data_IF_911759666585
#
_entry.id   IF_911759666585
#
_cell.length_a   1.000
_cell.length_b   1.000
_cell.length_c   1.000
_cell.angle_alpha   90.00
_cell.angle_beta   90.00
_cell.angle_gamma   90.00
#
_symmetry.space_group_name_H-M   'P 1'
#
loop_
_entity.id
_entity.type
_entity.pdbx_description
1 polymer ?
#
# COMPACT_ATOMS: atom_id res chain seq x y z
N UNK A 1 11.77 -3.36 7.23
CA UNK A 1 10.27 -2.98 7.93
C UNK A 1 9.87 -2.09 8.91
N UNK A 2 10.80 -2.05 10.08
CA UNK A 2 10.90 -1.69 11.07
C UNK A 2 11.20 0.04 10.82
N UNK A 3 12.73 0.27 10.34
CA UNK A 3 13.10 1.32 10.06
C UNK A 3 12.30 2.28 9.27
N UNK A 4 11.09 1.81 8.30
CA UNK A 4 10.48 2.31 7.62
C UNK A 4 9.34 3.11 8.30
N UNK A 5 8.65 2.84 9.55
CA UNK A 5 7.63 3.31 10.51
C UNK A 5 8.35 4.12 11.38
N UNK A 6 9.62 3.49 12.18
CA UNK A 6 9.73 4.42 13.16
C UNK A 6 11.01 5.12 13.06
N UNK A 7 11.38 5.39 12.03
CA UNK A 7 12.64 6.13 11.49
C UNK A 7 11.96 7.66 10.94
N UNK A 8 11.22 8.11 10.20
CA UNK A 8 9.79 9.00 10.38
C UNK A 8 9.46 9.56 11.24
N UNK A 9 8.93 8.96 12.82
CA UNK A 9 8.27 9.41 13.77
C UNK A 9 9.67 9.44 14.70
N UNK A 10 11.00 8.90 14.61
CA UNK A 10 12.07 9.44 16.17
C UNK A 10 12.67 10.76 15.20
N UNK A 11 12.62 11.06 14.13
CA UNK A 11 13.50 11.92 13.37
C UNK A 11 12.20 13.41 13.54
N UNK A 12 11.24 13.09 13.56
CA UNK A 12 9.65 14.02 13.82
C UNK A 12 10.08 14.59 14.94
N UNK A 13 10.29 13.65 15.97
CA UNK A 13 10.26 14.15 18.04
C UNK A 13 11.64 14.36 17.66
N UNK A 14 13.04 13.79 17.34
CA UNK A 14 14.09 14.40 17.60
C UNK A 14 14.16 16.17 17.22
N UNK A 15 13.41 16.59 15.95
CA UNK A 15 13.58 17.74 15.67
C UNK A 15 12.50 18.86 16.67
N UNK A 16 11.97 18.41 17.47
CA UNK A 16 10.61 18.72 17.84
C UNK A 16 9.39 18.90 17.20
N UNK A 17 8.16 18.03 17.25
CA UNK A 17 7.04 17.91 16.76
C UNK A 17 6.56 19.46 15.96
N UNK A 18 6.74 20.98 16.75
CA UNK A 18 6.30 22.07 16.88
C UNK A 18 7.07 22.71 15.75
N UNK A 19 8.31 22.25 15.75
CA UNK A 19 9.77 22.90 15.11
C UNK A 19 9.44 22.99 13.00
N UNK A 20 9.38 23.81 12.30
CA UNK A 20 9.63 23.89 11.13
C UNK A 20 10.78 22.79 10.78
N UNK A 21 10.63 21.62 10.04
CA UNK A 21 10.97 20.79 9.28
C UNK A 21 12.39 21.05 8.32
N UNK A 22 13.73 20.70 8.88
CA UNK A 22 14.73 21.11 7.72
C UNK A 22 14.55 20.13 6.81
N UNK A 23 15.21 21.40 5.68
CA UNK A 23 15.75 21.18 4.28
C UNK A 23 15.52 19.69 3.76
N UNK A 24 16.44 19.00 4.55
CA UNK A 24 16.53 17.55 4.18
C UNK A 24 15.05 16.92 4.55
N UNK A 25 14.37 17.25 5.18
CA UNK A 25 13.18 16.21 5.28
C UNK A 25 12.35 16.33 4.32
N UNK A 26 12.13 18.18 3.69
CA UNK A 26 11.23 18.14 2.37
C UNK A 26 11.99 17.81 1.70
N UNK A 27 13.28 17.69 0.63
CA UNK A 27 13.81 16.87 -0.22
C UNK A 27 13.63 15.39 0.11
N UNK A 28 14.14 14.40 1.19
CA UNK A 28 13.39 13.12 1.59
C UNK A 28 12.32 12.68 1.07
N UNK A 29 11.13 13.48 1.37
CA UNK A 29 9.70 13.04 0.96
C UNK A 29 9.37 13.98 -0.17
N UNK A 30 10.07 14.95 -1.09
CA UNK A 30 9.44 14.69 -2.36
C UNK A 30 10.29 13.51 -3.10
N UNK A 31 12.13 12.83 -2.97
CA UNK A 31 12.31 11.59 -3.43
C UNK A 31 11.35 10.32 -3.09
N UNK A 32 11.25 10.24 -1.52
CA UNK A 32 10.28 9.07 -1.35
C UNK A 32 8.79 9.03 -1.96
N UNK A 33 8.02 10.10 -2.16
CA UNK A 33 7.11 9.86 -2.80
C UNK A 33 6.84 9.79 -4.52
N UNK A 34 7.49 11.08 -4.87
CA UNK A 34 8.37 10.20 -6.29
C UNK A 34 8.71 9.10 -6.82
N UNK A 35 9.43 8.01 -5.59
CA UNK A 35 9.67 7.38 -5.84
C UNK A 35 9.01 5.90 -6.03
N UNK A 36 7.78 6.06 -4.48
CA UNK A 36 6.71 5.40 -4.43
C UNK A 36 5.74 5.62 -5.51
N UNK A 37 5.30 7.07 -6.34
CA UNK A 37 4.45 7.03 -7.22
C UNK A 37 5.22 6.29 -8.55
N UNK A 38 6.61 5.83 -8.66
CA UNK A 38 6.70 5.79 -10.03
C UNK A 38 6.59 3.68 -9.46
N UNK A 39 7.40 3.40 -8.68
CA UNK A 39 7.60 1.88 -7.90
C UNK A 39 6.16 1.04 -8.07
N UNK A 40 4.88 1.39 -7.66
CA UNK A 40 3.95 1.34 -7.67
C UNK A 40 3.30 1.17 -8.83
N UNK A 41 4.08 2.33 -10.08
CA UNK A 41 3.25 2.16 -10.94
C UNK A 41 3.85 0.77 -12.46
N UNK A 42 5.03 1.68 -12.49
CA UNK A 42 6.01 0.94 -13.33
C UNK A 42 6.31 -0.67 -13.50
N UNK A 43 6.75 -1.49 -12.34
CA UNK A 43 7.05 -2.28 -12.42
C UNK A 43 6.01 -3.16 -12.60
N UNK A 44 6.00 -4.61 -13.65
CA UNK A 44 5.10 -5.52 -14.17
C UNK A 44 4.71 -6.31 -13.05
N UNK A 45 3.74 -7.22 -13.56
CA UNK A 45 3.18 -8.26 -12.91
C UNK A 45 3.11 -9.71 -13.50
N UNK A 46 3.84 -10.40 -12.99
CA UNK A 46 4.06 -11.45 -13.79
C UNK A 46 3.11 -12.66 -12.37
N UNK A 47 3.12 -13.59 -13.35
CA UNK A 47 2.77 -15.36 -12.83
C UNK A 47 3.76 -16.14 -13.51
N UNK A 48 3.23 -17.41 -13.05
CA UNK A 48 4.44 -18.26 -14.05
C UNK A 48 3.36 -19.41 -14.70
N UNK A 49 4.47 -19.85 -15.50
CA UNK A 49 3.45 -20.67 -16.68
C UNK A 49 2.40 -21.88 -16.32
N UNK A 50 2.22 -22.34 -14.86
CA UNK A 50 1.07 -23.09 -14.08
C UNK A 50 0.17 -22.02 -14.04
N UNK A 51 0.38 -21.09 -13.95
CA UNK A 51 -0.97 -19.79 -13.58
C UNK A 51 -1.44 -19.84 -15.06
N UNK A 52 -0.74 -19.68 -16.35
CA UNK A 52 -0.81 -19.63 -17.65
C UNK A 52 -1.81 -20.29 -18.04
N UNK A 53 -1.07 -21.48 -17.63
CA UNK A 53 -2.07 -23.13 -18.10
C UNK A 53 -3.20 -23.31 -17.43
N UNK A 54 -3.47 -23.26 -16.27
CA UNK A 54 -4.32 -23.30 -15.43
C UNK A 54 -5.45 -21.99 -16.29
N UNK A 55 -5.24 -20.87 -16.02
CA UNK A 55 -6.24 -20.03 -16.37
C UNK A 55 -6.49 -19.93 -17.89
N UNK A 56 -5.92 -20.51 -18.66
CA UNK A 56 -6.18 -20.97 -20.13
C UNK A 56 -7.81 -21.56 -20.14
N UNK A 57 -7.92 -22.52 -19.37
CA UNK A 57 -9.20 -23.25 -19.24
C UNK A 57 -10.69 -22.52 -18.75
N UNK A 58 -10.50 -21.15 -18.08
CA UNK A 58 -11.31 -20.49 -18.39
C UNK A 58 -11.86 -19.82 -19.10
N UNK A 59 -12.60 -19.22 -19.42
CA UNK A 59 -13.48 -18.24 -20.20
C UNK A 59 -12.26 -16.87 -20.12
N UNK A 60 -12.59 -16.25 -19.18
CA UNK A 60 -12.32 -15.08 -18.86
C UNK A 60 -10.35 -14.76 -18.52
N UNK A 61 -9.80 -15.79 -18.48
CA UNK A 61 -8.35 -15.49 -18.36
C UNK A 61 -7.53 -16.40 -19.48
N UNK A 62 -7.82 -15.87 -21.00
CA UNK A 62 -6.87 -16.66 -21.70
C UNK A 62 -5.60 -16.18 -21.94
N UNK A 63 -5.43 -14.79 -21.54
CA UNK A 63 -3.97 -14.54 -21.36
C UNK A 63 -3.14 -13.85 -19.87
N UNK A 64 -2.43 -14.44 -19.76
CA UNK A 64 -1.36 -14.05 -18.08
C UNK A 64 0.21 -13.92 -18.92
N UNK A 65 0.68 -12.74 -18.09
CA UNK A 65 1.91 -12.29 -18.03
C UNK A 65 2.65 -13.17 -17.21
N UNK A 66 3.71 -14.05 -18.03
CA UNK A 66 4.40 -15.01 -17.25
C UNK A 66 5.70 -14.38 -17.07
N UNK A 67 6.79 -14.18 -16.24
CA UNK A 67 8.45 -14.53 -15.97
C UNK A 67 8.82 -15.39 -16.03
N UNK A 68 9.80 -15.30 -17.75
CA UNK A 68 10.83 -16.67 -17.52
C UNK A 68 11.63 -15.73 -18.18
N UNK A 69 13.19 -16.79 -18.35
CA UNK A 69 14.25 -16.32 -18.70
C UNK A 69 14.66 -17.26 -19.96
N UNK A 70 15.06 -16.62 -21.18
CA UNK A 70 15.45 -17.06 -22.19
C UNK A 70 16.72 -18.29 -21.99
N UNK A 71 16.12 -19.07 -22.61
CA UNK A 71 17.53 -20.17 -22.75
C UNK A 71 17.92 -20.57 -24.03
N UNK A 72 16.93 -20.60 -25.07
CA UNK A 72 17.55 -20.48 -26.48
C UNK A 72 16.22 -20.12 -27.36
N UNK A 73 16.83 -19.43 -28.35
CA UNK A 73 16.21 -18.66 -29.88
C UNK A 73 16.31 -19.59 -30.82
N UNK A 74 15.12 -20.09 -31.26
CA UNK A 74 15.45 -20.99 -32.91
C UNK A 74 14.49 -19.89 -34.06
N UNK A 75 14.80 -19.46 -34.65
CA UNK A 75 14.11 -18.55 -35.61
C UNK A 75 14.04 -19.54 -37.28
N UNK A 76 12.64 -19.83 -37.11
CA UNK A 76 11.27 -20.71 -38.20
C UNK A 76 11.49 -19.32 -39.27
N UNK A 77 11.00 -20.13 -40.33
CA UNK A 77 9.91 -19.17 -41.80
C UNK A 77 9.23 -18.26 -40.91
N UNK A 78 8.72 -18.51 -40.43
CA UNK A 78 7.36 -17.69 -40.04
C UNK A 78 7.18 -17.59 -38.33
N UNK A 79 7.53 -18.08 -37.66
CA UNK A 79 7.37 -18.75 -36.28
C UNK A 79 9.32 -18.16 -35.39
N UNK A 80 9.13 -17.57 -34.28
CA UNK A 80 9.62 -17.95 -33.85
C UNK A 80 10.10 -18.99 -32.48
N UNK A 81 10.66 -20.05 -32.18
CA UNK A 81 10.14 -20.84 -30.73
C UNK A 81 11.67 -20.40 -29.81
N UNK A 82 10.89 -20.54 -28.49
CA UNK A 82 11.94 -19.60 -28.01
C UNK A 82 11.68 -20.89 -26.31
N UNK A 83 13.11 -21.81 -26.25
CA UNK A 83 13.30 -22.01 -24.79
C UNK A 83 13.12 -21.53 -23.47
N UNK A 84 12.08 -21.56 -22.81
CA UNK A 84 11.65 -20.61 -21.92
C UNK A 84 11.89 -21.38 -20.03
N UNK A 85 12.86 -20.70 -19.07
CA UNK A 85 13.06 -21.57 -17.67
C UNK A 85 12.65 -20.17 -17.23
N UNK A 86 11.51 -21.00 -16.15
CA UNK A 86 10.47 -20.11 -14.84
C UNK A 86 11.54 -19.65 -14.78
N UNK A 87 11.50 -18.18 -14.07
CA UNK A 87 12.38 -16.94 -13.34
C UNK A 87 12.44 -17.48 -11.84
N UNK A 88 11.43 -18.30 -11.41
CA UNK A 88 11.25 -18.40 -9.76
C UNK A 88 12.74 -20.02 -9.94
N UNK A 89 12.81 -20.35 -10.76
CA UNK A 89 13.85 -21.66 -10.49
C UNK A 89 15.06 -21.50 -11.00
N UNK A 90 15.52 -19.81 -11.87
CA UNK A 90 16.47 -19.94 -12.53
C UNK A 90 17.87 -19.48 -11.58
N UNK A 91 17.75 -19.16 -10.36
CA UNK A 91 18.65 -19.47 -9.21
C UNK A 91 19.04 -20.46 -8.57
N UNK A 92 18.76 -21.91 -8.90
CA UNK A 92 19.03 -23.27 -8.73
C UNK A 92 20.13 -23.33 -9.28
N UNK A 93 21.10 -23.61 -9.04
CA UNK A 93 22.83 -23.73 -9.25
C UNK A 93 22.75 -25.36 -10.25
N UNK A 94 21.46 -26.04 -9.80
CA UNK A 94 21.65 -27.42 -10.38
C UNK A 94 21.19 -27.69 -12.18
N UNK A 95 22.11 -27.46 -12.78
CA UNK A 95 21.82 -27.60 -14.61
C UNK A 95 20.64 -28.67 -15.05
N UNK A 96 20.97 -29.70 -13.76
CA UNK A 96 20.06 -30.99 -14.41
C UNK A 96 18.36 -31.12 -13.77
N UNK A 97 18.17 -29.97 -12.66
CA UNK A 97 16.82 -29.74 -13.01
C UNK A 97 16.51 -28.25 -13.34
N UNK A 98 16.87 -27.45 -14.10
CA UNK A 98 16.44 -26.31 -15.40
C UNK A 98 16.39 -27.07 -16.27
N UNK A 99 17.01 -28.13 -17.06
CA UNK A 99 16.98 -29.02 -18.26
C UNK A 99 15.46 -29.66 -18.39
N UNK A 100 15.25 -29.98 -17.20
CA UNK A 100 13.64 -31.03 -16.99
C UNK A 100 12.58 -29.52 -16.69
N UNK A 101 13.05 -28.49 -16.62
CA UNK A 101 11.83 -27.52 -16.39
C UNK A 101 11.45 -26.47 -16.99
N UNK A 102 11.63 -26.81 -18.66
CA UNK A 102 11.98 -25.39 -19.74
C UNK A 102 10.43 -25.78 -20.51
N UNK A 103 10.22 -24.28 -20.75
CA UNK A 103 8.50 -24.76 -21.47
C UNK A 103 8.81 -24.11 -22.41
N UNK A 104 8.23 -24.41 -24.07
CA UNK A 104 8.41 -24.14 -25.37
C UNK A 104 7.34 -23.03 -25.42
N UNK A 105 7.95 -21.78 -25.63
CA UNK A 105 7.12 -20.92 -26.36
C UNK A 105 7.19 -20.24 -27.91
N UNK A 106 6.14 -20.16 -28.85
CA UNK A 106 6.00 -19.81 -29.47
C UNK A 106 5.31 -18.30 -29.88
N UNK A 107 6.43 -17.49 -30.44
CA UNK A 107 6.06 -16.10 -30.94
C UNK A 107 6.20 -16.24 -32.54
N UNK A 108 5.36 -14.91 -33.29
CA UNK A 108 5.24 -14.12 -34.35
C UNK A 108 6.76 -13.69 -34.67
N UNK A 109 7.24 -14.13 -35.54
CA UNK A 109 8.52 -13.15 -36.22
C UNK A 109 8.31 -11.38 -36.33
N UNK A 110 8.70 -11.15 -35.17
CA UNK A 110 8.79 -9.96 -35.17
C UNK A 110 9.74 -8.84 -34.13
N UNK A 111 10.23 -7.46 -35.20
CA UNK A 111 11.07 -6.91 -34.07
C UNK A 111 11.55 -6.53 -32.73
N UNK A 112 11.08 -7.13 -32.09
CA UNK A 112 10.52 -7.13 -30.45
C UNK A 112 11.44 -8.25 -30.16
N UNK A 113 10.97 -9.54 -30.74
CA UNK A 113 11.17 -10.82 -30.81
C UNK A 113 12.72 -11.02 -31.04
N UNK A 114 12.89 -10.53 -32.04
CA UNK A 114 14.99 -9.92 -32.60
C UNK A 114 15.75 -9.24 -31.56
N UNK A 115 15.30 -8.54 -30.57
CA UNK A 115 15.87 -8.17 -29.59
C UNK A 115 16.08 -8.83 -28.79
N UNK A 116 15.61 -9.34 -28.01
CA UNK A 116 15.87 -11.08 -26.80
C UNK A 116 17.19 -11.62 -27.31
N UNK A 117 17.63 -11.71 -26.00
CA UNK A 117 18.54 -12.21 -26.16
C UNK A 117 18.99 -13.52 -25.10
N UNK A 118 19.87 -14.33 -25.12
CA UNK A 118 20.08 -15.63 -24.25
C UNK A 118 20.37 -14.99 -22.86
N UNK A 119 19.64 -15.45 -21.75
CA UNK A 119 19.75 -15.08 -20.35
C UNK A 119 18.76 -13.38 -19.59
N UNK A 120 18.40 -12.89 -20.96
CA UNK A 120 17.31 -11.98 -20.76
C UNK A 120 16.32 -12.54 -19.89
N UNK A 121 15.49 -11.91 -19.15
CA UNK A 121 14.37 -12.01 -18.36
C UNK A 121 13.43 -11.43 -18.80
N UNK A 122 12.23 -12.04 -18.80
CA UNK A 122 11.10 -11.27 -19.80
C UNK A 122 10.37 -11.44 -19.22
N UNK A 123 9.03 -11.05 -19.11
CA UNK A 123 7.66 -10.83 -18.56
C UNK A 123 6.73 -10.41 -19.90
N UNK A 124 5.82 -11.42 -20.41
CA UNK A 124 5.25 -11.25 -21.59
C UNK A 124 3.96 -11.81 -21.50
N UNK A 125 2.86 -11.54 -21.98
CA UNK A 125 1.39 -12.01 -22.17
C UNK A 125 1.44 -13.53 -22.98
N UNK A 126 1.06 -14.56 -22.46
CA UNK A 126 1.32 -15.73 -22.70
C UNK A 126 -0.23 -15.97 -22.80
N UNK A 127 -0.73 -16.87 -24.02
CA UNK A 127 -1.75 -17.94 -23.88
C UNK A 127 -1.38 -19.29 -24.01
N UNK A 128 -1.86 -20.33 -23.27
CA UNK A 128 -1.72 -22.11 -23.25
C UNK A 128 -2.37 -22.91 -24.61
N UNK A 129 -1.96 -23.21 -25.38
CA UNK A 129 -2.25 -23.73 -26.00
C UNK A 129 -2.34 -25.57 -26.09
N UNK A 130 -3.43 -25.96 -25.73
CA UNK A 130 -4.17 -27.49 -24.94
C UNK A 130 -3.07 -28.70 -25.81
N UNK A 131 -4.02 -27.88 -27.38
CA UNK A 131 -3.37 -29.21 -28.51
C UNK A 131 -1.99 -29.94 -28.73
N UNK A 132 -1.04 -28.44 -28.60
CA UNK A 132 0.58 -28.61 -28.64
C UNK A 132 1.31 -28.53 -27.12
N UNK A 133 0.74 -28.45 -26.37
CA UNK A 133 1.26 -28.09 -25.17
C UNK A 133 2.79 -27.35 -24.50
N UNK A 134 1.69 -25.99 -25.81
CA UNK A 134 2.90 -24.62 -25.94
C UNK A 134 2.39 -23.68 -25.36
N UNK A 135 2.73 -22.27 -24.86
CA UNK A 135 2.46 -21.17 -25.01
C UNK A 135 2.96 -20.23 -26.12
N UNK A 136 1.94 -19.76 -26.36
CA UNK A 136 1.73 -18.67 -27.80
C UNK A 136 2.29 -16.94 -27.29
N UNK A 137 2.96 -16.59 -27.31
CA UNK A 137 3.49 -15.56 -27.16
C UNK A 137 2.68 -13.88 -28.06
N UNK A 138 2.05 -13.78 -27.28
CA UNK A 138 0.96 -12.42 -27.86
C UNK A 138 1.48 -10.94 -27.61
N UNK A 139 2.60 -10.76 -26.76
CA UNK A 139 2.99 -9.53 -25.99
C UNK A 139 4.33 -9.75 -25.05
N UNK A 140 4.98 -8.62 -25.83
CA UNK A 140 6.45 -8.11 -24.49
C UNK A 140 6.00 -7.49 -23.55
N UNK A 141 6.04 -7.42 -22.25
CA UNK A 141 5.42 -6.34 -21.29
C UNK A 141 6.35 -5.61 -20.89
N UNK A 142 7.96 -6.55 -21.05
CA UNK A 142 8.93 -5.98 -19.89
C UNK A 142 9.80 -6.54 -20.40
N UNK A 143 11.22 -6.19 -20.60
CA UNK A 143 12.61 -7.19 -20.49
C UNK A 143 13.53 -7.16 -19.71
N UNK A 144 14.44 -7.57 -18.60
CA UNK A 144 14.72 -7.28 -18.06
C UNK A 144 14.18 -6.44 -16.38
N UNK A 145 12.88 -6.38 -15.95
CA UNK A 145 12.57 -5.79 -15.38
C UNK A 145 12.89 -5.31 -14.05
N UNK A 146 13.80 -4.34 -13.30
CA UNK A 146 14.13 -4.18 -12.18
C UNK A 146 13.55 -5.23 -11.12
N UNK A 147 12.31 -4.88 -10.95
CA UNK A 147 10.85 -4.85 -9.78
C UNK A 147 10.25 -5.62 -10.73
N UNK A 148 9.32 -6.77 -9.82
CA UNK A 148 7.92 -7.54 -10.46
C UNK A 148 7.39 -7.50 -9.39
N UNK A 149 6.26 -7.52 -9.48
CA UNK A 149 4.47 -7.97 -8.69
C UNK A 149 4.66 -9.38 -8.88
N UNK A 150 4.02 -9.94 -7.78
CA UNK A 150 3.43 -11.36 -8.14
C UNK A 150 1.49 -11.48 -8.38
N UNK A 151 1.46 -12.06 -8.87
CA UNK A 151 0.33 -12.21 -9.85
C UNK A 151 -0.17 -12.95 -8.89
N UNK A 152 -1.90 -12.33 -8.91
CA UNK A 152 -2.68 -12.84 -7.31
C UNK A 152 -3.89 -12.89 -8.24
N UNK A 153 -4.56 -13.73 -8.99
CA UNK A 153 -5.54 -14.09 -10.07
C UNK A 153 -6.69 -13.13 -9.50
N UNK A 154 -7.15 -12.97 -7.51
CA UNK A 154 -8.23 -11.99 -7.96
C UNK A 154 -8.26 -10.86 -7.65
N UNK A 155 -6.86 -10.50 -7.53
CA UNK A 155 -6.14 -8.94 -7.44
C UNK A 155 -5.33 -8.64 -8.92
N UNK A 156 -5.14 -9.03 -10.01
CA UNK A 156 -4.45 -8.45 -10.94
C UNK A 156 -3.64 -7.13 -10.61
N UNK A 157 -3.84 -6.32 -11.49
CA UNK A 157 -3.21 -5.21 -11.50
C UNK A 157 -3.69 -4.36 -10.03
N UNK A 158 -4.74 -4.24 -9.34
CA UNK A 158 -5.31 -4.07 -8.56
C UNK A 158 -4.58 -4.35 -7.26
N UNK A 159 -3.99 -5.12 -7.13
CA UNK A 159 -2.82 -5.37 -6.17
C UNK A 159 -1.68 -3.69 -5.96
N UNK A 160 -1.73 -3.55 -6.74
CA UNK A 160 -0.90 -2.04 -6.78
C UNK A 160 -1.39 -1.11 -5.59
N UNK A 161 -2.81 -0.96 -5.72
CA UNK A 161 -3.11 -0.26 -4.79
C UNK A 161 -3.14 -0.30 -3.42
N UNK A 162 -2.63 -1.90 -3.24
CA UNK A 162 -2.19 -1.61 -1.95
C UNK A 162 -1.10 -0.64 -1.09
N UNK A 163 -0.34 -0.41 -1.82
CA UNK A 163 0.70 0.29 -1.67
C UNK A 163 0.15 1.71 -1.73
N UNK A 164 -0.97 2.25 -2.05
CA UNK A 164 -1.42 3.53 -1.53
C UNK A 164 -2.61 3.71 -0.73
N UNK A 165 -3.73 2.51 -0.62
CA UNK A 165 -4.32 2.43 0.46
C UNK A 165 -4.56 2.29 1.39
N UNK A 166 -3.28 1.27 2.40
CA UNK A 166 -3.36 0.48 3.55
C UNK A 166 -2.35 1.65 4.35
N UNK A 167 -1.31 2.01 3.42
CA UNK A 167 -0.10 2.97 3.92
C UNK A 167 -0.98 4.28 4.49
N UNK A 168 -1.94 4.88 3.75
CA UNK A 168 -2.91 5.63 4.27
C UNK A 168 -3.58 5.75 5.93
N UNK A 169 -4.09 4.31 5.50
CA UNK A 169 -4.78 4.11 7.16
C UNK A 169 -3.75 3.90 7.76
N UNK A 170 -2.35 3.18 8.05
CA UNK A 170 -1.42 3.08 9.14
C UNK A 170 -1.28 4.43 9.06
N UNK A 171 -1.35 5.65 8.09
CA UNK A 171 -0.61 7.28 8.50
C UNK A 171 -1.95 7.61 9.73
N UNK A 172 -3.29 7.62 9.42
CA UNK A 172 -4.02 7.27 9.99
C UNK A 172 -3.98 7.24 11.62
N UNK A 173 -3.77 5.97 11.79
CA UNK A 173 -3.57 5.23 12.69
C UNK A 173 -2.49 5.67 13.62
N UNK A 174 -1.30 5.82 13.45
CA UNK A 174 -0.14 6.97 13.92
C UNK A 174 -0.83 7.95 13.95
N UNK A 175 -1.31 8.77 13.45
CA UNK A 175 -2.21 10.24 13.79
C UNK A 175 -3.42 10.34 14.93
N UNK A 176 -3.91 9.36 15.45
CA UNK A 176 -4.99 9.26 15.82
C UNK A 176 -3.56 9.03 17.81
N UNK A 177 -2.90 8.01 17.37
CA UNK A 177 -1.82 7.36 18.66
C UNK A 177 -1.63 9.13 19.24
N UNK A 178 -0.77 9.51 17.58
CA UNK A 178 0.21 11.17 18.65
C UNK A 178 -1.19 11.57 19.05
N UNK A 179 -2.52 11.85 19.04
CA UNK A 179 -3.85 13.01 20.02
C UNK A 179 -3.95 11.57 20.74
N UNK A 180 -3.81 10.78 20.98
CA UNK A 180 -3.76 10.41 22.24
C UNK A 180 -2.99 10.44 23.45
N UNK A 181 -1.74 10.35 22.25
CA UNK A 181 -0.37 10.65 24.24
C UNK A 181 -0.58 12.13 23.94
N UNK A 182 -1.05 13.48 23.51
CA UNK A 182 -1.04 14.68 23.74
C UNK A 182 -2.05 15.12 24.55
N UNK A 183 -3.81 14.14 24.32
CA UNK A 183 -4.69 14.39 24.81
C UNK A 183 -3.74 13.97 26.09
N UNK A 184 -3.13 13.21 26.86
CA UNK A 184 -2.90 12.49 28.26
C UNK A 184 -1.66 13.71 28.60
N UNK A 185 -0.82 14.13 27.85
CA UNK A 185 0.07 15.32 28.48
C UNK A 185 -0.91 16.26 28.64
N UNK A 186 -1.57 16.87 27.93
CA UNK A 186 -2.56 17.69 28.54
C UNK A 186 -3.58 17.76 29.60
N UNK A 187 -3.86 16.36 30.14
CA UNK A 187 -5.08 16.37 31.07
C UNK A 187 -3.86 16.07 32.09
N UNK A 188 -2.46 15.79 31.87
CA UNK A 188 -1.56 15.88 33.05
C UNK A 188 -0.84 17.17 33.76
N UNK A 189 -0.62 18.07 32.56
CA UNK A 189 -0.34 19.25 32.73
C UNK A 189 -0.52 20.68 32.41
N UNK A 190 -2.06 19.88 31.98
CA UNK A 190 -2.58 21.58 31.50
C UNK A 190 -2.00 22.80 30.60
N UNK A 191 -1.43 21.82 29.89
CA UNK A 191 -0.36 22.82 28.78
C UNK A 191 -1.09 23.06 27.41
N UNK A 192 -1.75 24.12 27.07
CA UNK A 192 -2.65 24.32 25.91
C UNK A 192 -1.79 24.22 24.50
N UNK A 193 -0.40 23.71 24.61
CA UNK A 193 0.62 23.30 23.36
C UNK A 193 0.03 22.18 23.21
N UNK A 194 0.15 21.10 24.27
CA UNK A 194 -0.41 19.37 23.96
C UNK A 194 -1.76 19.61 23.66
N UNK A 195 -2.68 20.31 23.81
CA UNK A 195 -4.12 19.95 23.02
C UNK A 195 -3.67 20.78 21.73
N UNK A 196 -3.42 22.01 21.21
CA UNK A 196 -3.00 22.24 19.71
C UNK A 196 -2.60 20.78 19.18
N UNK A 197 -1.29 20.30 19.65
CA UNK A 197 -0.71 19.09 19.02
C UNK A 197 -1.71 18.02 18.77
N UNK A 198 -2.65 17.63 20.26
CA UNK A 198 -3.51 16.99 19.74
C UNK A 198 -4.78 16.85 18.85
N UNK A 199 -5.55 17.89 18.82
CA UNK A 199 -6.30 18.77 17.75
C UNK A 199 -5.98 18.84 16.35
N UNK A 200 -4.53 18.74 15.76
CA UNK A 200 -3.95 19.00 15.00
C UNK A 200 -3.65 17.60 14.18
N UNK A 201 -3.06 16.68 15.15
CA UNK A 201 -3.10 15.04 14.84
C UNK A 201 -4.60 14.46 14.49
N UNK A 202 -5.48 14.89 15.18
CA UNK A 202 -7.01 14.56 14.91
C UNK A 202 -7.37 15.11 13.40
N UNK A 203 -7.05 16.32 13.11
CA UNK A 203 -7.50 17.16 11.77
C UNK A 203 -7.07 16.55 10.41
N UNK A 204 -5.81 16.01 10.85
CA UNK A 204 -4.75 15.25 9.93
C UNK A 204 -5.00 13.91 9.78
N UNK A 205 -5.09 13.49 11.02
CA UNK A 205 -5.84 12.17 10.71
C UNK A 205 -6.50 11.28 10.34
N UNK A 206 -7.85 12.57 10.13
CA UNK A 206 -9.58 12.41 9.62
C UNK A 206 -9.18 12.71 7.88
N UNK A 207 -8.00 13.60 7.76
CA UNK A 207 -7.77 13.70 6.29
C UNK A 207 -7.31 12.71 5.43
N UNK A 208 -6.26 11.67 6.21
CA UNK A 208 -6.07 10.62 5.95
C UNK A 208 -6.29 9.49 5.95
N UNK A 209 -7.54 8.99 7.21
CA UNK A 209 -8.73 8.86 6.98
C UNK A 209 -9.90 8.28 5.87
N UNK A 210 -10.01 9.82 5.19
CA UNK A 210 -10.79 10.14 3.94
C UNK A 210 -10.21 9.89 2.85
N UNK A 211 -8.81 10.27 2.64
CA UNK A 211 -8.00 9.63 1.59
C UNK A 211 -7.96 8.24 1.74
N UNK A 212 -7.64 7.33 2.37
CA UNK A 212 -7.69 5.91 2.86
C UNK A 212 -9.31 5.42 2.41
N UNK A 213 -9.87 5.87 2.78
CA UNK A 213 -11.29 5.67 2.44
C UNK A 213 -11.91 5.35 0.84
N UNK A 214 -11.53 6.41 0.43
CA UNK A 214 -11.48 7.12 -1.23
C UNK A 214 -11.23 6.33 -1.77
N UNK A 215 -9.71 5.66 -1.83
CA UNK A 215 -8.89 5.14 -2.25
C UNK A 215 -9.16 3.48 -2.42
N UNK A 216 -10.25 3.18 -1.30
CA UNK A 216 -10.45 1.57 -0.91
C UNK A 216 -11.74 1.80 -1.78
N UNK A 217 -12.71 2.59 -1.59
CA UNK A 217 -13.63 2.89 -2.82
C UNK A 217 -13.53 2.69 -4.39
N UNK A 218 -12.60 3.10 -5.05
CA UNK A 218 -12.13 3.03 -5.63
C UNK A 218 -11.61 2.14 -6.49
N UNK A 219 -11.15 0.86 -5.34
CA UNK A 219 -10.64 -0.57 -5.76
C UNK A 219 -12.01 -1.31 -5.21
N UNK A 220 -12.35 -1.05 -4.47
CA UNK A 220 -13.67 -1.99 -3.87
C UNK A 220 -15.21 -2.19 -5.71
N UNK A 221 -14.63 -0.67 -6.11
CA UNK A 221 -15.48 -0.34 -7.59
C UNK A 221 -15.03 -1.76 -8.69
N UNK A 222 -14.14 -1.84 -8.59
CA UNK A 222 -13.11 -2.52 -9.64
C UNK A 222 -13.29 -3.97 -9.21
N UNK A 223 -13.44 -4.45 -8.26
CA UNK A 223 -13.15 -5.95 -7.40
C UNK A 223 -14.43 -6.58 -7.53
N UNK A 224 -15.45 -5.11 -6.80
CA UNK A 224 -16.86 -6.49 -6.79
C UNK A 224 -17.80 -5.62 -6.87
N UNK A 225 -17.70 -4.79 -7.88
CA UNK A 225 -18.57 -3.54 -8.80
C UNK A 225 -19.26 -2.25 -8.63
N UNK A 226 -19.20 -2.20 -6.62
CA UNK A 226 -19.87 -0.95 -6.46
C UNK A 226 -18.71 -0.10 -5.44
N UNK A 227 -18.62 1.22 -5.19
CA UNK A 227 -17.67 1.20 -4.50
C UNK A 227 -17.69 1.38 -2.94
N UNK A 228 -18.92 1.19 -2.79
CA UNK A 228 -19.71 0.55 -1.10
C UNK A 228 -20.86 -0.54 -1.21
N UNK A 229 -20.40 -1.23 -0.35
CA UNK A 229 -20.93 -2.98 -0.07
C UNK A 229 -20.93 -3.38 1.06
N UNK A 230 -21.17 -2.23 2.11
CA UNK A 230 -21.47 -2.94 3.49
C UNK A 230 -20.50 -3.79 3.87
N UNK A 231 -18.91 -4.07 3.48
CA UNK A 231 -18.13 -5.08 4.10
C UNK A 231 -18.08 -4.17 5.40
N UNK A 232 -17.23 -5.33 6.61
CA UNK A 232 -17.13 -5.33 7.70
C UNK A 232 -15.85 -3.91 7.75
N UNK A 233 -14.84 -3.72 6.50
CA UNK A 233 -13.80 -2.94 7.22
C UNK A 233 -14.66 -1.60 6.67
N UNK A 234 -15.23 -1.69 5.56
CA UNK A 234 -15.86 -0.39 5.04
C UNK A 234 -16.69 -0.02 6.16
N UNK A 235 -17.36 -0.33 6.86
CA UNK A 235 -18.71 0.11 7.68
C UNK A 235 -17.98 0.12 9.59
N UNK A 236 -16.40 -0.56 9.41
CA UNK A 236 -15.67 -0.12 10.45
C UNK A 236 -15.20 1.16 10.68
N UNK A 237 -14.14 1.91 9.18
CA UNK A 237 -13.84 2.60 8.81
C UNK A 237 -14.49 3.88 8.79
N UNK A 238 -15.92 3.90 8.59
CA UNK A 238 -17.08 4.64 8.39
C UNK A 238 -17.01 5.17 9.96
N UNK A 239 -17.49 4.26 10.81
CA UNK A 239 -17.58 4.27 11.99
C UNK A 239 -16.55 4.96 12.87
N UNK A 240 -15.18 5.13 12.48
CA UNK A 240 -14.32 5.95 13.02
C UNK A 240 -14.03 7.09 12.77
N UNK A 241 -14.72 6.96 11.01
CA UNK A 241 -14.21 8.48 10.27
C UNK A 241 -15.52 9.67 11.47
N UNK A 242 -16.70 8.74 11.56
CA UNK A 242 -18.22 9.75 12.02
C UNK A 242 -17.36 9.97 13.91
N UNK A 243 -16.98 8.91 14.24
CA UNK A 243 -16.37 9.17 15.71
C UNK A 243 -15.51 10.47 15.50
N UNK A 244 -14.52 10.45 14.55
CA UNK A 244 -13.28 12.10 14.72
C UNK A 244 -13.95 13.24 14.20
N UNK A 245 -15.46 13.24 13.17
CA UNK A 245 -15.88 14.21 12.99
C UNK A 245 -16.64 14.64 14.21
N UNK A 246 -17.47 13.76 14.97
CA UNK A 246 -18.17 13.85 16.04
C UNK A 246 -16.91 14.56 17.47
N UNK A 247 -15.64 14.32 17.46
CA UNK A 247 -15.03 15.39 18.22
C UNK A 247 -14.76 16.65 17.78
N UNK A 248 -14.78 17.23 16.28
CA UNK A 248 -14.39 18.34 16.25
C UNK A 248 -16.40 19.36 16.35
N UNK A 249 -17.14 18.41 16.05
CA UNK A 249 -18.55 18.66 16.68
C UNK A 249 -18.76 19.03 18.09
N UNK A 250 -18.01 18.09 19.02
CA UNK A 250 -18.07 18.49 20.55
C UNK A 250 -16.79 19.49 20.36
N UNK A 251 -15.47 20.07 20.06
CA UNK A 251 -14.69 20.96 20.09
C UNK A 251 -15.49 22.33 19.81
N UNK A 252 -15.89 22.12 18.32
CA UNK A 252 -16.91 23.50 18.04
C UNK A 252 -17.99 24.38 18.87
N UNK A 253 -18.73 23.05 19.42
CA UNK A 253 -19.55 23.58 20.62
C UNK A 253 -19.32 24.27 21.77
N UNK A 254 -18.10 24.17 22.24
CA UNK A 254 -17.75 25.31 23.18
C UNK A 254 -16.63 26.51 23.38
N UNK A 255 -17.24 27.38 23.91
CA UNK A 255 -16.69 28.71 24.13
C UNK A 255 -15.30 28.74 24.27
N UNK A 256 -15.30 28.03 26.14
CA UNK A 256 -14.47 28.27 27.41
C UNK A 256 -12.83 27.49 26.49
N UNK A 257 -11.64 27.93 26.16
CA UNK A 257 -10.70 27.19 25.80
C UNK A 257 -10.12 25.91 26.66
N UNK A 258 -10.27 26.75 27.79
CA UNK A 258 -9.49 25.50 28.67
C UNK A 258 -11.14 24.21 28.75
N UNK A 259 -12.39 24.94 28.71
CA UNK A 259 -13.23 22.92 28.44
C UNK A 259 -13.37 22.73 27.45
N UNK A 260 -13.46 23.40 26.49
CA UNK A 260 -12.92 23.12 24.80
C UNK A 260 -11.89 21.96 24.84
N UNK A 261 -10.29 22.15 25.53
CA UNK A 261 -9.26 21.38 25.40
C UNK A 261 -9.30 19.97 26.46
N UNK A 262 -9.85 20.31 27.70
CA UNK A 262 -10.54 19.33 28.55
C UNK A 262 -11.04 18.68 28.21
N UNK A 263 -12.66 18.69 27.27
CA UNK A 263 -13.57 17.98 26.80
C UNK A 263 -13.27 16.66 25.59
N UNK A 264 -12.31 17.97 24.75
CA UNK A 264 -11.80 16.94 23.43
C UNK A 264 -10.59 16.29 23.84
N UNK A 265 -9.90 16.57 25.26
CA UNK A 265 -8.65 15.58 25.36
C UNK A 265 -9.43 14.10 26.17
N UNK A 266 -10.29 14.21 26.78
CA UNK A 266 -11.22 13.16 27.23
C UNK A 266 -11.48 12.21 26.07
N UNK A 267 -12.35 12.82 24.89
CA UNK A 267 -12.64 12.50 23.60
C UNK A 267 -12.50 11.80 23.26
N UNK A 268 -11.03 12.41 22.56
CA UNK A 268 -9.83 11.55 22.05
C UNK A 268 -9.31 10.46 22.38
N UNK A 269 -9.26 10.50 23.71
CA UNK A 269 -8.48 9.41 24.31
C UNK A 269 -9.95 8.16 24.36
N UNK A 270 -10.71 8.23 24.55
CA UNK A 270 -11.98 7.28 24.38
C UNK A 270 -12.01 6.74 22.95
N UNK A 271 -12.40 8.12 21.97
CA UNK A 271 -11.83 7.37 20.80
C UNK A 271 -11.02 6.66 20.23
N UNK A 272 -9.94 6.86 20.83
CA UNK A 272 -8.63 6.09 20.33
C UNK A 272 -8.78 4.80 20.67
N UNK A 273 -9.51 4.14 21.60
CA UNK A 273 -9.23 3.39 22.31
C UNK A 273 -10.33 2.25 21.08
N UNK A 274 -11.41 2.88 20.37
CA UNK A 274 -12.24 1.93 18.91
C UNK A 274 -11.49 1.82 18.55
N UNK A 275 -10.49 2.68 17.93
CA UNK A 275 -9.38 2.40 16.82
C UNK A 275 -8.97 1.20 16.42
N UNK A 276 -7.89 0.67 17.09
CA UNK A 276 -7.66 -0.74 17.21
C UNK A 276 -8.44 -1.84 17.18
N UNK A 277 -9.79 -1.57 18.13
CA UNK A 277 -10.75 -2.57 17.41
C UNK A 277 -11.59 -2.60 16.31
N UNK A 278 -12.34 -0.96 15.64
CA UNK A 278 -12.64 -1.27 14.57
C UNK A 278 -11.86 -1.90 13.47
N UNK A 279 -9.97 -1.16 13.81
CA UNK A 279 -9.82 -1.10 12.12
C UNK A 279 -8.74 -2.57 11.85
N UNK A 280 -8.36 -3.27 13.32
CA UNK A 280 -7.54 -4.33 13.38
C UNK A 280 -8.53 -5.54 13.70
N UNK A 281 -9.43 -5.30 15.08
CA UNK A 281 -9.79 -6.85 15.19
C UNK A 281 -11.46 -6.70 14.52
N UNK A 282 -11.96 -5.87 14.47
CA UNK A 282 -13.97 -6.45 13.89
C UNK A 282 -13.59 -6.95 12.51
N UNK A 283 -12.89 -6.31 12.01
CA UNK A 283 -13.17 -6.65 10.41
C UNK A 283 -12.63 -8.43 9.94
N UNK A 284 -11.52 -8.58 10.89
CA UNK A 284 -10.92 -10.24 11.10
C UNK A 284 -12.11 -11.22 11.15
N UNK A 285 -13.26 -10.66 12.00
CA UNK A 285 -13.69 -11.68 13.03
C UNK A 285 -15.53 -12.08 12.53
N UNK A 286 -15.64 -11.16 11.45
CA UNK A 286 -16.51 -11.06 10.38
C UNK A 286 -16.26 -11.64 8.64
N UNK A 287 -17.02 -12.20 8.07
CA UNK A 287 -17.33 -12.51 6.77
C UNK A 287 -16.76 -11.55 6.30
N UNK A 288 -15.73 -10.91 5.61
CA UNK A 288 -15.84 -9.58 4.64
C UNK A 288 -15.42 -10.52 3.29
N UNK A 289 -15.58 -9.67 2.26
CA UNK A 289 -15.06 -9.44 0.96
C UNK A 289 -14.00 -9.35 0.53
N UNK A 290 -12.87 -8.26 1.61
CA UNK A 290 -11.66 -7.90 1.68
C UNK A 290 -10.94 -8.48 2.49
N UNK A 291 -9.20 -9.12 1.60
CA UNK A 291 -8.55 -9.81 1.69
C UNK A 291 -8.15 -9.52 3.11
N UNK A 292 -7.91 -10.71 3.85
CA UNK A 292 -7.35 -10.70 5.36
C UNK A 292 -8.69 -10.73 6.13
N UNK A 293 -10.20 -11.22 5.96
CA UNK A 293 -11.29 -11.11 6.33
C UNK A 293 -11.58 -13.02 6.70
N UNK A 294 -12.43 -13.44 8.21
CA UNK A 294 -12.67 -14.55 8.64
C UNK A 294 -12.45 -15.69 7.76
N UNK A 295 -12.98 -15.26 6.38
CA UNK A 295 -13.23 -16.77 5.81
C UNK A 295 -11.74 -16.69 4.23
N UNK A 296 -10.55 -16.04 4.48
CA UNK A 296 -9.80 -15.52 3.37
C UNK A 296 -8.61 -16.77 3.60
N UNK A 297 -8.42 -17.38 4.92
CA UNK A 297 -7.64 -18.27 5.67
C UNK A 297 -6.28 -17.64 4.89
N UNK A 298 -5.97 -16.13 4.20
CA UNK A 298 -4.42 -15.83 4.81
C UNK A 298 -4.73 -14.26 5.72
N UNK A 299 -3.92 -14.10 6.69
CA UNK A 299 -4.32 -13.10 7.37
C UNK A 299 -4.07 -11.20 6.47
N UNK A 300 -4.16 -11.55 5.28
CA UNK A 300 -3.99 -10.34 4.83
C UNK A 300 -2.77 -9.88 3.94
N UNK A 301 -1.95 -9.31 3.31
CA UNK A 301 -0.37 -9.69 2.94
C UNK A 301 -0.01 -8.99 4.19
N UNK A 302 -0.12 -8.16 4.59
CA UNK A 302 0.52 -7.88 6.10
C UNK A 302 0.82 -8.04 7.24
N UNK A 303 -0.10 -9.59 7.69
CA UNK A 303 0.08 -9.74 9.03
C UNK A 303 0.19 -11.09 8.94
N UNK A 304 0.31 -11.74 8.02
CA UNK A 304 0.29 -13.36 7.69
C UNK A 304 1.89 -13.93 8.03
N UNK A 305 1.95 -14.54 9.42
CA UNK A 305 2.83 -15.31 10.26
C UNK A 305 3.53 -16.43 9.25
N UNK A 306 2.63 -16.57 7.97
CA UNK A 306 3.55 -17.07 6.72
C UNK A 306 4.08 -16.43 6.03
N UNK A 307 5.09 -15.53 7.15
CA UNK A 307 6.48 -14.71 6.08
C UNK A 307 6.91 -15.17 5.32
N UNK A 308 7.10 -16.28 5.01
CA UNK A 308 7.68 -16.61 3.78
C UNK A 308 7.08 -16.49 2.18
N UNK A 309 6.06 -15.71 2.19
CA UNK A 309 4.94 -15.83 1.12
C UNK A 309 4.84 -14.29 0.91
N UNK A 310 5.03 -13.41 1.43
CA UNK A 310 4.88 -11.69 0.63
C UNK A 310 6.31 -11.54 -0.55
N UNK A 311 5.91 -11.34 -1.35
CA UNK A 311 7.00 -10.91 -2.50
C UNK A 311 7.93 -9.19 -1.91
N UNK A 312 8.85 -9.71 -1.83
CA UNK A 312 10.59 -8.98 -1.57
C UNK A 312 9.97 -7.99 -2.03
N UNK A 313 9.72 -7.97 -3.10
CA UNK A 313 9.46 -6.29 -3.86
C UNK A 313 8.11 -5.55 -3.77
N UNK A 314 7.22 -6.41 -3.26
CA UNK A 314 5.92 -5.99 -2.84
C UNK A 314 6.00 -5.10 -1.41
N UNK A 315 6.09 -6.14 -1.03
CA UNK A 315 6.90 -5.98 0.95
C UNK A 315 7.93 -4.57 0.66
N UNK A 316 8.99 -4.68 -0.32
CA UNK A 316 9.74 -3.43 0.25
C UNK A 316 8.87 -2.18 -0.34
N UNK A 317 8.39 -1.79 -1.74
CA UNK A 317 7.58 -0.84 -2.06
C UNK A 317 6.28 -0.12 -1.37
N UNK A 318 5.33 -1.02 -0.38
CA UNK A 318 4.93 -0.99 0.76
C UNK A 318 5.45 -0.07 1.77
N UNK A 319 6.19 -1.13 2.31
CA UNK A 319 7.35 -0.30 3.35
C UNK A 319 7.64 1.50 3.11
N UNK A 320 8.24 1.21 2.16
CA UNK A 320 8.63 2.77 1.64
C UNK A 320 7.64 3.55 1.63
N UNK A 321 6.38 3.19 0.85
CA UNK A 321 5.20 4.02 1.30
C UNK A 321 4.70 4.30 1.97
N UNK A 322 4.40 3.55 3.73
CA UNK A 322 4.24 3.72 4.74
C UNK A 322 4.99 4.93 5.32
N UNK A 323 6.44 5.10 4.58
CA UNK A 323 7.67 6.08 4.96
C UNK A 323 7.65 7.59 4.40
N UNK A 324 7.18 7.03 3.41
CA UNK A 324 6.73 8.27 2.39
C UNK A 324 5.22 9.26 3.35
N UNK A 325 4.04 8.49 3.52
CA UNK A 325 3.30 9.15 4.24
C UNK A 325 2.99 9.60 5.25
N UNK A 326 4.07 8.59 6.35
CA UNK A 326 4.80 9.12 7.68
C UNK A 326 5.18 10.91 7.16
N UNK A 327 6.48 11.06 7.01
CA UNK A 327 7.09 12.19 6.29
C UNK A 327 6.48 13.17 5.78
N UNK A 328 5.20 13.17 4.77
CA UNK A 328 4.37 13.84 4.68
C UNK A 328 3.38 14.18 5.58
N UNK A 329 2.88 13.21 6.97
CA UNK A 329 2.04 13.57 7.90
C UNK A 329 2.88 14.30 9.16
N UNK A 330 4.15 13.82 9.34
CA UNK A 330 4.59 14.67 9.90
C UNK A 330 4.97 16.44 9.50
N UNK A 331 4.97 16.43 8.68
CA UNK A 331 5.82 17.61 8.11
C UNK A 331 4.15 18.39 7.81
N UNK A 332 3.20 18.03 7.61
CA UNK A 332 1.86 19.04 7.48
C UNK A 332 1.01 19.31 9.26
N UNK A 333 1.94 18.41 10.13
CA UNK A 333 1.30 18.41 11.27
C UNK A 333 2.40 19.64 11.90
N UNK A 334 3.49 19.55 11.75
CA UNK A 334 3.99 20.70 11.92
C UNK A 334 3.71 22.18 11.49
N UNK A 335 2.89 22.13 10.26
CA UNK A 335 2.98 23.44 10.01
C UNK A 335 1.30 23.72 10.41
N UNK A 336 0.31 22.45 11.02
CA UNK A 336 -0.67 23.42 11.17
C UNK A 336 -0.72 23.30 12.78
N UNK A 337 0.07 22.72 13.65
CA UNK A 337 0.79 23.52 14.84
C UNK A 337 1.15 24.77 14.98
N UNK A 338 1.72 25.10 13.64
CA UNK A 338 2.73 26.48 14.17
C UNK A 338 1.57 27.48 13.70
N UNK A 339 1.18 27.05 12.55
CA UNK A 339 -0.39 27.87 12.22
C UNK A 339 -1.27 28.22 13.40
N UNK A 340 -1.73 27.17 14.22
CA UNK A 340 -2.24 27.19 15.49
C UNK A 340 -1.72 28.45 16.54
N UNK A 341 -0.26 27.82 16.65
CA UNK A 341 0.12 28.43 17.58
C UNK A 341 -0.02 30.06 17.27
N UNK A 342 0.42 30.40 15.77
CA UNK A 342 0.62 31.87 15.35
C UNK A 342 -1.29 32.28 16.09
N UNK A 343 -2.08 31.89 15.39
CA UNK A 343 -3.07 32.33 15.62
C UNK A 343 -3.69 32.52 16.92
N UNK A 344 -3.53 31.78 18.06
CA UNK A 344 -3.66 32.12 19.40
C UNK A 344 -2.92 32.84 20.05
N UNK A 345 -1.64 32.88 19.73
CA UNK A 345 -0.57 34.13 20.04
C UNK A 345 -1.06 35.71 19.46
N UNK A 346 -2.00 35.64 18.42
CA UNK A 346 -2.56 36.94 17.82
C UNK A 346 -3.80 37.06 18.45
N UNK A 347 -4.67 36.23 19.02
CA UNK A 347 -5.54 36.71 19.26
C UNK A 347 -5.14 37.05 20.77
N UNK A 348 -4.43 36.21 21.60
CA UNK A 348 -4.45 36.73 22.67
C UNK A 348 -3.58 38.54 22.95
N UNK A 349 -2.72 38.87 21.64
CA UNK A 349 -2.62 40.19 21.50
C UNK A 349 -4.04 41.44 20.81
N UNK A 350 -5.27 40.64 20.59
CA UNK A 350 -6.13 41.59 20.53
C UNK A 350 -7.39 41.30 21.22
N UNK A 351 -7.16 40.99 22.50
CA UNK A 351 -8.06 40.46 24.03
C UNK A 351 -7.39 41.92 24.44
#
# INVERSE_FOLDING_TARGET
>A
MLICIVLPIVLAFIHGISSPRKKYWVVTTFILVTSVIILTILPPISGNFSDARRLSKTQDFKDVDVSFIVSEIIFDDNNVLITAIPSEIFHFSDKKKLEKNTYSVIAENSESIKSLKLNDKVVSTLNYIDSTNQYLLKKIVSINPILEYPFIEALQHRIKNLNLHVPLHWTSFIAYLVSLIFSIRYLKHDKLEDDIVASSAIKIGLIFTILGTITGMVWAKFNWGAYWNWDPRQTTILVIMLIYLAYFGLRNSLDSFEKKAKLSAVYSIISFITVPVLMFIIPRLLPSLHPGGKDDGTTGPVISTQADMVDSSLAFIFYLSIAAFLFIYFWYLSIDIREKTIENKIREQNV
#
